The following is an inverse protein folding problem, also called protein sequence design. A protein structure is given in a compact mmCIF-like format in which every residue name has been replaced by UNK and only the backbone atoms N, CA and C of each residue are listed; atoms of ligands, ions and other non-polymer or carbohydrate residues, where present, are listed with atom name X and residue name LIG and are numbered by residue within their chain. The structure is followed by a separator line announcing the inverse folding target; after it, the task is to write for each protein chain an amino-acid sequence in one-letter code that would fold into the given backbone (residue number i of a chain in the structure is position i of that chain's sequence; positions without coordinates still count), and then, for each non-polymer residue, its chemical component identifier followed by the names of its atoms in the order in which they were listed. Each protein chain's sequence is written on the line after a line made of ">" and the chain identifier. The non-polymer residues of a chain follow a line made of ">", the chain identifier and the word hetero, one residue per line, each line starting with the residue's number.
data_IF_761170981356
#
_entry.id   IF_761170981356
#
_cell.length_a   1.000
_cell.length_b   1.000
_cell.length_c   1.000
_cell.angle_alpha   90.00
_cell.angle_beta   90.00
_cell.angle_gamma   90.00
#
_symmetry.space_group_name_H-M   'P 1'
#
loop_
_entity.id
_entity.type
_entity.pdbx_description
1 polymer ?
#
# COMPACT_ATOMS: atom_id res chain seq x y z
N UNK A 1 -10.17 -6.98 24.77
CA UNK A 1 -9.70 -5.68 23.66
C UNK A 1 -8.72 -5.38 23.26
N UNK A 2 -7.35 -5.55 23.76
CA UNK A 2 -5.89 -5.34 23.00
C UNK A 2 -5.34 -6.55 22.72
N UNK A 3 -5.96 -7.95 23.61
CA UNK A 3 -5.45 -9.21 23.09
C UNK A 3 -6.28 -9.91 22.15
N UNK A 4 -7.63 -9.15 21.75
CA UNK A 4 -8.76 -9.19 20.58
C UNK A 4 -8.06 -8.89 19.62
N UNK A 5 -7.34 -7.60 19.41
CA UNK A 5 -6.99 -7.30 17.97
C UNK A 5 -5.79 -7.47 17.61
N UNK A 6 -4.91 -8.17 18.48
CA UNK A 6 -3.09 -9.00 18.60
C UNK A 6 -3.77 -10.12 17.73
N UNK A 7 -4.53 -11.17 18.66
CA UNK A 7 -5.34 -12.47 17.27
C UNK A 7 -5.57 -12.01 16.52
N UNK A 8 -6.68 -10.96 15.96
CA UNK A 8 -7.06 -10.74 14.55
C UNK A 8 -6.11 -10.21 13.57
N UNK A 9 -5.34 -9.74 14.15
CA UNK A 9 -4.40 -8.96 12.89
C UNK A 9 -3.27 -10.83 12.68
N UNK A 10 -3.16 -11.53 13.42
CA UNK A 10 -2.22 -12.75 13.03
C UNK A 10 -2.89 -13.29 12.67
N UNK A 11 -4.24 -13.55 12.95
CA UNK A 11 -5.28 -14.82 12.42
C UNK A 11 -5.51 -14.05 10.58
N UNK A 12 -5.37 -12.60 10.57
CA UNK A 12 -5.40 -12.07 9.03
C UNK A 12 -4.42 -12.36 8.32
N UNK A 13 -3.12 -12.47 9.43
CA UNK A 13 -2.07 -12.76 8.32
C UNK A 13 -1.46 -13.76 7.76
N UNK A 14 -1.87 -14.85 8.66
CA UNK A 14 -1.69 -16.60 8.44
C UNK A 14 -2.77 -16.73 7.62
N UNK A 15 -3.97 -16.32 7.44
CA UNK A 15 -4.81 -16.62 6.12
C UNK A 15 -3.89 -15.67 4.72
N UNK A 16 -3.77 -14.58 4.92
CA UNK A 16 -3.17 -14.26 3.69
C UNK A 16 -2.08 -14.68 3.21
N UNK A 17 -0.73 -14.79 3.94
CA UNK A 17 0.18 -15.88 3.78
C UNK A 17 -0.50 -16.83 3.25
N UNK A 18 -1.11 -18.15 3.90
CA UNK A 18 -1.70 -19.12 3.24
C UNK A 18 -2.32 -18.92 2.05
N UNK A 19 -3.24 -18.05 1.82
CA UNK A 19 -3.53 -18.35 0.33
C UNK A 19 -3.07 -17.24 -0.55
N UNK A 20 -1.42 -16.46 -0.26
CA UNK A 20 -1.19 -16.24 -1.15
C UNK A 20 0.51 -16.12 -1.49
N UNK A 21 1.23 -16.49 -0.56
CA UNK A 21 2.29 -16.79 -0.47
C UNK A 21 2.84 -17.94 -1.70
N UNK A 22 3.84 -17.99 -2.51
CA UNK A 22 4.01 -18.91 -3.55
C UNK A 22 4.66 -19.77 -2.99
N UNK A 23 4.26 -21.60 -3.59
CA UNK A 23 5.31 -21.91 -3.16
C UNK A 23 6.63 -22.54 -3.76
N UNK A 24 7.27 -21.53 -4.70
CA UNK A 24 8.51 -21.71 -5.32
C UNK A 24 8.48 -19.82 -5.11
N UNK A 25 8.99 -19.26 -4.13
CA UNK A 25 8.85 -18.00 -4.28
C UNK A 25 10.37 -17.30 -4.43
N UNK A 26 10.66 -16.28 -5.48
CA UNK A 26 11.72 -15.57 -5.81
C UNK A 26 11.89 -14.62 -5.10
N UNK A 27 11.17 -13.18 -5.03
CA UNK A 27 11.50 -12.25 -3.71
C UNK A 27 10.35 -12.13 -3.72
N UNK A 28 9.90 -11.49 -2.53
CA UNK A 28 9.17 -11.03 -1.75
C UNK A 28 8.85 -9.53 -0.94
N UNK A 29 8.38 -9.21 -1.42
CA UNK A 29 8.22 -7.58 -0.53
C UNK A 29 7.49 -7.75 0.72
N UNK A 30 7.76 -7.51 1.99
CA UNK A 30 8.01 -7.44 3.09
C UNK A 30 7.39 -5.51 3.84
N UNK A 31 6.11 -5.52 3.75
CA UNK A 31 6.15 -3.71 4.37
C UNK A 31 6.56 -3.51 6.05
N UNK A 32 5.57 -2.83 6.52
CA UNK A 32 5.87 -2.13 7.37
C UNK A 32 4.40 -1.75 8.88
N UNK A 33 5.02 -1.67 9.86
CA UNK A 33 3.75 -1.91 10.84
C UNK A 33 3.78 -3.25 11.49
N UNK A 34 2.78 -2.73 12.63
CA UNK A 34 2.23 -3.91 13.76
C UNK A 34 1.52 -5.65 13.00
N UNK A 35 0.82 -5.10 12.00
CA UNK A 35 0.53 -6.89 11.57
C UNK A 35 1.47 -7.41 10.69
N UNK A 36 2.42 -6.76 9.95
CA UNK A 36 3.77 -7.20 9.38
C UNK A 36 4.34 -8.28 9.89
N UNK A 37 4.79 -8.20 11.10
CA UNK A 37 5.16 -9.05 12.73
C UNK A 37 4.61 -10.54 12.18
N UNK A 38 3.65 -10.26 12.00
CA UNK A 38 2.65 -11.56 11.65
C UNK A 38 2.36 -12.47 10.72
N UNK A 39 2.39 -11.78 9.80
CA UNK A 39 3.29 -12.13 8.13
C UNK A 39 4.58 -12.48 8.34
N UNK A 40 5.34 -11.77 8.85
CA UNK A 40 7.07 -12.50 8.63
C UNK A 40 6.81 -13.70 9.22
N UNK A 41 6.25 -14.12 10.65
CA UNK A 41 5.97 -15.24 11.44
C UNK A 41 5.53 -16.24 10.45
N UNK A 42 4.22 -15.74 10.20
CA UNK A 42 3.55 -17.18 9.38
C UNK A 42 4.45 -17.72 8.04
N UNK A 43 5.00 -17.45 7.18
CA UNK A 43 5.82 -16.79 6.04
C UNK A 43 7.09 -18.12 6.62
N UNK A 44 7.54 -17.70 7.89
CA UNK A 44 8.53 -18.71 8.46
C UNK A 44 7.84 -20.21 8.92
N UNK A 45 6.75 -20.11 9.38
CA UNK A 45 6.14 -21.28 9.66
C UNK A 45 5.16 -22.09 8.56
N UNK A 46 5.15 -21.52 7.52
CA UNK A 46 4.30 -22.00 6.29
C UNK A 46 4.98 -23.37 6.13
N UNK A 47 5.70 -24.04 5.91
CA UNK A 47 6.75 -24.78 5.80
C UNK A 47 7.49 -25.07 4.09
N UNK A 48 7.44 -23.86 3.65
CA UNK A 48 7.92 -23.74 2.25
C UNK A 48 9.62 -23.14 2.52
N UNK A 49 10.15 -23.81 1.79
CA UNK A 49 11.54 -23.35 1.49
C UNK A 49 12.24 -22.23 1.27
N UNK A 50 12.35 -21.57 2.18
CA UNK A 50 12.51 -19.83 2.20
C UNK A 50 14.24 -19.43 2.69
N UNK A 51 14.95 -20.61 2.13
CA UNK A 51 16.67 -20.15 1.94
C UNK A 51 17.22 -19.71 0.85
N UNK A 52 16.68 -19.51 -0.08
CA UNK A 52 16.59 -18.63 -1.02
C UNK A 52 16.11 -18.02 -1.38
N UNK A 53 15.25 -17.16 -0.96
CA UNK A 53 14.31 -16.28 -1.16
C UNK A 53 14.58 -14.91 -1.15
N UNK A 54 14.80 -13.90 -1.83
CA UNK A 54 14.82 -12.48 -1.05
C UNK A 54 13.85 -11.91 -0.86
N UNK A 55 13.95 -11.59 0.32
CA UNK A 55 12.85 -10.77 1.47
C UNK A 55 13.22 -9.13 0.71
N UNK A 56 12.02 -8.30 0.39
CA UNK A 56 12.63 -6.82 0.29
C UNK A 56 11.95 -6.00 0.90
N UNK A 57 12.70 -5.48 2.09
CA UNK A 57 11.45 -4.34 2.63
C UNK A 57 10.97 -3.43 2.64
N UNK A 58 10.25 -2.64 2.88
CA UNK A 58 9.71 -1.33 2.46
C UNK A 58 10.52 -0.37 3.79
N UNK A 59 11.14 -0.37 4.69
CA UNK A 59 11.84 0.40 5.56
C UNK A 59 12.70 -0.23 6.24
N UNK A 60 13.40 0.49 7.63
CA UNK A 60 14.18 -0.16 8.52
C UNK A 60 13.54 -0.93 9.56
N UNK A 61 12.10 -0.82 9.92
CA UNK A 61 11.66 -2.01 10.81
C UNK A 61 11.15 -3.02 10.22
N UNK A 62 10.75 -3.27 8.78
CA UNK A 62 11.00 -4.41 8.04
C UNK A 62 12.23 -5.05 7.97
N UNK A 63 13.37 -4.14 7.70
CA UNK A 63 14.47 -5.25 7.58
C UNK A 63 14.89 -5.94 8.50
N UNK A 64 14.96 -5.28 9.56
CA UNK A 64 15.03 -6.08 10.84
C UNK A 64 13.87 -7.23 11.67
N UNK A 65 12.74 -6.71 10.74
CA UNK A 65 11.75 -8.06 11.05
C UNK A 65 12.17 -8.98 10.02
N UNK A 66 12.40 -8.93 8.68
CA UNK A 66 13.43 -9.98 8.19
C UNK A 66 14.52 -10.68 8.37
N UNK A 67 15.57 -9.93 9.58
CA UNK A 67 16.68 -10.61 9.95
C UNK A 67 16.27 -11.30 10.77
N UNK A 68 15.86 -10.53 12.10
CA UNK A 68 15.42 -11.46 13.20
C UNK A 68 14.46 -12.68 13.27
N UNK A 69 13.80 -12.86 11.90
CA UNK A 69 13.40 -14.19 11.53
C UNK A 69 14.24 -15.38 11.04
N UNK A 70 15.29 -14.57 10.85
CA UNK A 70 16.87 -15.31 10.08
C UNK A 70 16.27 -15.55 8.31
N UNK A 71 15.35 -14.91 8.04
CA UNK A 71 15.21 -14.56 6.91
C UNK A 71 16.23 -13.71 5.89
N UNK A 72 16.61 -13.56 4.72
CA UNK A 72 17.52 -13.20 3.49
C UNK A 72 16.63 -11.54 3.09
N UNK A 73 17.42 -10.29 3.53
CA UNK A 73 16.73 -9.41 3.40
C UNK A 73 17.31 -8.87 1.98
N UNK A 74 16.97 -8.14 1.09
CA UNK A 74 17.43 -7.77 -0.36
C UNK A 74 17.24 -6.39 -0.36
N UNK A 75 18.29 -5.32 -0.36
CA UNK A 75 17.75 -3.72 -0.75
C UNK A 75 17.15 -4.06 -1.73
N UNK A 76 16.42 -2.51 -2.28
CA UNK A 76 14.94 -3.07 -3.53
C UNK A 76 16.12 -2.59 -5.30
N UNK A 77 17.00 -1.44 -4.00
CA UNK A 77 18.01 -1.48 -5.75
C UNK A 77 18.95 -2.31 -5.93
N UNK A 78 19.01 -3.36 -5.05
CA UNK A 78 19.82 -4.64 -5.41
C UNK A 78 19.36 -5.29 -6.29
N UNK A 79 17.74 -5.24 -6.91
CA UNK A 79 17.39 -6.48 -7.39
C UNK A 79 17.07 -6.00 -9.01
N UNK A 80 17.55 -6.56 -9.82
CA UNK A 80 17.73 -7.13 -11.00
C UNK A 80 16.40 -6.20 -11.81
N UNK A 81 16.78 -5.40 -12.61
CA UNK A 81 16.03 -4.37 -13.56
C UNK A 81 14.65 -4.90 -13.67
N UNK A 82 15.02 -6.23 -14.61
CA UNK A 82 13.58 -7.48 -15.02
C UNK A 82 13.13 -7.91 -13.71
N UNK A 83 13.37 -8.02 -12.54
CA UNK A 83 13.04 -8.62 -11.23
C UNK A 83 11.76 -8.50 -11.48
N UNK A 84 10.71 -8.66 -10.95
CA UNK A 84 9.38 -8.97 -10.23
C UNK A 84 9.21 -9.11 -8.74
N UNK A 85 8.83 -8.79 -7.75
CA UNK A 85 8.08 -9.37 -6.65
C UNK A 85 7.11 -10.54 -6.90
N UNK A 86 7.47 -11.58 -6.48
CA UNK A 86 6.45 -12.90 -6.67
C UNK A 86 5.27 -12.08 -6.08
N UNK A 87 5.22 -11.50 -4.87
CA UNK A 87 3.97 -11.13 -3.64
C UNK A 87 4.16 -9.86 -2.99
N UNK A 88 4.12 -9.15 -2.50
CA UNK A 88 4.23 -8.50 -1.54
C UNK A 88 3.17 -8.20 -0.22
N UNK A 89 2.94 -8.22 0.77
CA UNK A 89 1.97 -7.90 1.81
C UNK A 89 2.89 -7.20 2.65
N UNK A 90 1.55 -5.85 2.98
CA UNK A 90 2.07 -4.54 3.89
C UNK A 90 0.81 -4.36 4.30
N UNK A 91 0.65 -3.56 5.26
CA UNK A 91 -0.75 -3.07 5.99
C UNK A 91 -0.79 -2.21 5.28
N UNK A 92 -2.41 -0.95 6.14
CA UNK A 92 -2.95 0.00 5.22
C UNK A 92 -3.23 0.98 6.67
N UNK A 93 -3.46 1.78 6.38
CA UNK A 93 -3.97 2.81 7.15
C UNK A 93 -5.36 2.80 7.00
N UNK A 94 -5.96 3.16 5.60
CA UNK A 94 -7.02 3.36 5.37
C UNK A 94 -7.71 1.83 4.09
N UNK A 95 -8.17 1.35 3.86
CA UNK A 95 -9.14 0.51 2.59
C UNK A 95 -10.69 0.72 2.81
N UNK A 96 -10.90 0.83 1.65
CA UNK A 96 -12.38 1.63 0.79
C UNK A 96 -13.10 0.05 0.20
N UNK A 97 -14.06 -0.13 -0.60
CA UNK A 97 -14.60 -1.19 -0.84
C UNK A 97 -14.15 -1.66 -2.19
N UNK A 98 -13.27 -1.04 -3.27
CA UNK A 98 -12.39 -0.97 -4.40
C UNK A 98 -11.48 -1.50 -3.70
N UNK A 99 -10.57 -1.58 -2.44
CA UNK A 99 -9.36 -1.97 -2.34
C UNK A 99 -8.43 -0.79 -2.54
N UNK A 100 -8.68 0.52 -2.34
CA UNK A 100 -8.23 1.41 -2.97
C UNK A 100 -7.82 2.03 -1.39
N UNK A 101 -6.48 2.25 -1.22
CA UNK A 101 -5.68 1.80 0.17
C UNK A 101 -5.26 3.42 0.58
N UNK A 102 -5.16 3.93 1.31
CA UNK A 102 -4.57 5.37 2.34
C UNK A 102 -3.10 4.29 3.12
N UNK A 103 -1.98 4.52 2.56
CA UNK A 103 -0.84 4.30 3.30
C UNK A 103 0.36 4.97 3.97
N UNK A 104 1.01 5.14 4.81
CA UNK A 104 2.40 5.68 5.01
C UNK A 104 2.61 6.66 6.28
N UNK A 105 1.28 5.96 7.04
CA UNK A 105 1.51 6.09 8.38
C UNK A 105 2.63 6.07 9.47
N UNK A 106 3.23 5.29 8.49
CA UNK A 106 4.71 4.73 9.08
C UNK A 106 5.67 5.57 9.18
N UNK A 107 5.61 6.28 8.08
CA UNK A 107 6.53 7.37 7.23
C UNK A 107 7.34 6.29 6.56
N UNK A 108 7.16 5.50 5.37
CA UNK A 108 7.64 4.51 4.75
C UNK A 108 7.39 4.52 3.13
N UNK A 109 6.36 5.66 3.06
CA UNK A 109 5.41 5.62 2.11
C UNK A 109 5.92 5.30 0.69
N UNK A 110 7.23 6.06 0.76
CA UNK A 110 7.88 6.06 -1.08
C UNK A 110 8.10 4.77 -0.91
N UNK A 111 9.03 4.19 -0.27
CA UNK A 111 9.37 2.66 -0.61
C UNK A 111 8.47 1.48 -0.38
N UNK A 112 7.67 1.51 0.01
CA UNK A 112 6.04 1.11 0.34
C UNK A 112 5.46 1.23 -1.05
N UNK A 113 5.50 2.31 -1.54
CA UNK A 113 5.23 2.35 -2.91
C UNK A 113 5.46 1.41 -4.24
N UNK A 114 7.14 1.71 -3.96
CA UNK A 114 8.16 0.99 -4.58
C UNK A 114 7.96 -0.50 -4.70
N UNK A 115 8.20 -0.91 -3.80
CA UNK A 115 7.57 -2.24 -3.69
C UNK A 115 6.04 -2.79 -4.03
N UNK A 116 4.91 -2.16 -3.88
CA UNK A 116 3.96 -2.45 -4.30
C UNK A 116 3.80 -2.86 -6.06
N UNK A 117 4.30 -1.79 -6.08
CA UNK A 117 4.43 -1.04 -7.60
C UNK A 117 5.09 -2.52 -8.20
N UNK A 118 6.53 -2.81 -7.40
CA UNK A 118 6.98 -4.09 -8.22
C UNK A 118 6.90 -5.12 -8.25
N UNK A 119 5.39 -5.40 -7.27
CA UNK A 119 5.13 -6.76 -7.46
C UNK A 119 3.99 -7.50 -7.78
N UNK A 120 3.72 -8.06 -8.74
CA UNK A 120 2.92 -9.34 -9.14
C UNK A 120 1.40 -9.14 -8.60
N UNK A 121 1.57 -9.54 -7.62
CA UNK A 121 0.71 -9.50 -6.53
C UNK A 121 0.93 -8.70 -5.51
N UNK A 122 -0.08 -7.68 -4.55
CA UNK A 122 0.17 -6.39 -3.57
C UNK A 122 -1.44 -7.20 -2.62
N UNK A 123 -1.13 -7.59 -1.75
CA UNK A 123 -2.03 -8.26 -0.63
C UNK A 123 -1.54 -7.43 0.84
N UNK A 124 -3.06 -6.72 1.14
CA UNK A 124 -3.57 -5.71 2.30
C UNK A 124 -3.75 -6.34 3.25
N UNK A 125 -3.10 -6.37 4.38
CA UNK A 125 -3.34 -7.19 5.59
C UNK A 125 -3.89 -5.82 7.29
N UNK A 126 -4.39 -5.92 7.07
CA UNK A 126 -5.29 -4.86 8.15
C UNK A 126 -6.45 -5.35 8.69
N UNK A 127 -6.47 -4.24 10.44
CA UNK A 127 -7.39 -5.08 11.12
C UNK A 127 -8.93 -4.47 10.90
N UNK A 128 -9.93 -4.75 11.37
CA UNK A 128 -11.35 -4.02 10.68
C UNK A 128 -11.36 -2.81 11.80
N UNK A 129 -10.73 -2.34 13.13
CA UNK A 129 -10.73 -1.63 13.60
C UNK A 129 -10.20 -0.58 12.93
N UNK A 130 -9.36 -0.45 12.34
CA UNK A 130 -8.95 0.44 11.39
C UNK A 130 -10.06 1.11 10.73
N UNK A 131 -10.57 0.54 9.93
CA UNK A 131 -12.10 0.87 9.11
C UNK A 131 -12.84 1.74 9.58
N UNK A 132 -13.06 0.67 10.99
CA UNK A 132 -14.32 1.36 11.75
C UNK A 132 -14.18 2.81 12.36
N UNK A 133 -12.99 2.71 12.98
CA UNK A 133 -12.30 4.01 13.15
C UNK A 133 -12.51 5.24 12.08
N UNK A 134 -11.63 4.85 10.80
CA UNK A 134 -11.74 6.00 9.65
C UNK A 134 -13.57 6.18 9.29
N UNK A 135 -14.09 5.33 9.20
CA UNK A 135 -15.74 6.05 9.10
C UNK A 135 -16.29 6.56 10.40
N UNK A 136 -15.77 6.42 11.50
CA UNK A 136 -15.80 7.29 12.52
C UNK A 136 -15.20 8.79 12.71
N UNK A 137 -14.31 8.23 12.41
CA UNK A 137 -13.09 10.07 11.77
C UNK A 137 -13.34 10.69 10.50
N UNK A 138 -14.85 10.10 10.11
CA UNK A 138 -15.37 10.47 9.10
C UNK A 138 -14.89 11.99 8.57
N UNK A 139 -14.05 12.34 7.91
CA UNK A 139 -12.48 13.17 7.74
C UNK A 139 -13.62 14.37 7.57
N UNK A 140 -14.25 14.84 8.92
CA UNK A 140 -14.51 16.38 8.72
C UNK A 140 -14.20 16.86 9.63
N UNK A 141 -13.05 17.36 9.31
CA UNK A 141 -12.50 18.34 9.62
C UNK A 141 -13.52 19.66 9.46
N UNK A 142 -14.32 20.10 10.74
CA UNK A 142 -15.54 21.35 10.48
C UNK A 142 -14.44 22.83 10.33
N UNK A 143 -13.52 22.43 10.72
CA UNK A 143 -12.59 24.27 11.17
C UNK A 143 -11.33 23.65 10.39
N UNK A 144 -11.62 23.82 8.94
CA UNK A 144 -10.56 24.28 7.63
C UNK A 144 -9.14 23.63 8.17
N UNK A 145 -8.77 22.44 8.55
CA UNK A 145 -7.67 22.08 8.72
C UNK A 145 -6.71 21.97 7.15
N UNK A 146 -5.42 22.83 7.69
CA UNK A 146 -4.72 23.08 5.98
C UNK A 146 -3.84 22.03 5.95
N UNK A 147 -3.25 21.63 4.81
CA UNK A 147 -2.07 20.59 4.84
C UNK A 147 -0.90 21.45 5.51
N UNK A 148 -0.36 20.33 6.57
CA UNK A 148 0.91 20.14 7.82
C UNK A 148 1.93 19.38 7.41
N UNK A 149 3.20 19.86 7.30
CA UNK A 149 4.41 19.17 7.44
C UNK A 149 4.38 18.33 8.75
N UNK A 150 4.05 16.58 8.51
CA UNK A 150 4.80 15.64 9.69
C UNK A 150 5.70 16.46 11.22
N UNK A 151 4.72 16.49 12.23
CA UNK A 151 6.15 16.57 13.26
C UNK A 151 6.24 15.51 13.51
N UNK A 152 7.67 15.36 14.40
CA UNK A 152 8.34 14.44 14.75
C UNK A 152 7.42 14.68 16.61
N UNK A 153 6.75 13.29 16.85
CA UNK A 153 6.37 12.97 18.37
C UNK A 153 7.50 12.86 19.78
N UNK A 154 7.67 13.76 20.49
CA UNK A 154 8.20 13.44 21.83
C UNK A 154 9.85 13.64 21.69
N UNK A 155 10.63 12.77 20.89
CA UNK A 155 12.10 13.03 20.87
C UNK A 155 12.41 13.18 19.98
N UNK A 156 12.07 14.56 19.06
CA UNK A 156 12.74 14.74 17.96
C UNK A 156 11.88 16.84 17.72
N UNK A 157 12.92 17.35 17.57
CA UNK A 157 12.35 18.94 17.09
C UNK A 157 12.38 18.60 16.04
N UNK A 158 11.37 19.21 15.32
CA UNK A 158 11.13 19.40 14.07
C UNK A 158 10.41 18.25 13.01
N UNK A 159 10.08 18.68 11.77
CA UNK A 159 9.92 17.28 10.70
C UNK A 159 10.03 15.98 10.82
N UNK A 160 9.24 15.20 10.61
CA UNK A 160 9.61 14.17 10.53
C UNK A 160 10.34 13.49 8.99
N UNK A 161 10.93 12.94 8.81
CA UNK A 161 11.87 13.05 7.73
C UNK A 161 11.71 11.06 7.11
N UNK A 162 11.57 10.39 5.99
CA UNK A 162 11.36 9.12 5.58
C UNK A 162 12.63 8.69 5.49
N UNK A 163 13.15 7.96 5.62
CA UNK A 163 14.02 6.98 5.81
C UNK A 163 15.18 7.47 4.40
N UNK A 164 14.41 8.07 3.41
CA UNK A 164 15.29 8.46 2.33
C UNK A 164 15.25 9.96 1.97
N UNK A 165 15.35 10.16 3.09
CA UNK A 165 15.46 12.08 3.59
C UNK A 165 14.13 12.84 3.36
N UNK A 166 12.62 12.53 3.06
CA UNK A 166 11.98 12.95 2.21
C UNK A 166 10.50 13.66 3.56
N UNK A 167 10.32 14.67 3.38
CA UNK A 167 9.19 15.84 4.44
C UNK A 167 7.75 14.53 3.55
N UNK A 168 6.64 14.64 5.19
CA UNK A 168 5.83 14.07 4.80
C UNK A 168 5.03 15.36 4.60
N UNK A 169 3.34 15.12 4.16
CA UNK A 169 2.75 16.47 4.28
C UNK A 169 1.47 15.53 4.20
N UNK A 170 1.15 16.16 5.88
CA UNK A 170 -0.48 15.53 5.90
C UNK A 170 -1.47 16.29 5.49
N UNK A 171 -2.28 15.86 4.49
CA UNK A 171 -3.35 17.07 3.96
C UNK A 171 -4.91 16.38 4.29
N UNK A 172 -5.65 16.58 5.11
CA UNK A 172 -6.96 16.54 4.97
C UNK A 172 -8.04 17.36 3.90
N UNK A 173 -8.71 16.15 3.25
CA UNK A 173 -9.70 16.47 2.89
C UNK A 173 -11.06 16.46 3.58
N UNK A 174 -12.32 17.74 3.41
CA UNK A 174 -13.32 18.09 3.83
C UNK A 174 -14.59 16.69 3.70
N UNK A 175 -14.50 16.02 2.70
CA UNK A 175 -15.05 15.34 2.22
C UNK A 175 -14.80 13.71 2.14
N UNK A 176 -15.07 12.60 2.24
CA UNK A 176 -15.11 11.36 1.93
C UNK A 176 -14.92 11.01 0.38
N UNK A 177 -13.54 10.90 0.21
CA UNK A 177 -12.88 10.41 -1.52
C UNK A 177 -14.41 9.63 -1.95
N UNK A 178 -14.67 9.43 -2.89
CA UNK A 178 -15.51 8.71 -4.20
C UNK A 178 -15.13 8.05 -4.58
N UNK A 179 -15.83 6.70 -4.66
CA UNK A 179 -15.80 5.61 -5.63
C UNK A 179 -16.22 6.09 -7.09
N UNK A 180 -15.59 5.10 -7.72
CA UNK A 180 -15.38 5.75 -9.34
C UNK A 180 -17.14 5.28 -9.50
N UNK A 181 -18.16 4.61 -9.09
CA UNK A 181 -19.04 4.20 -9.04
C UNK A 181 -20.04 5.28 -8.35
N UNK A 182 -19.77 6.03 -7.22
CA UNK A 182 -20.12 7.40 -6.53
C UNK A 182 -20.25 8.89 -7.27
N UNK A 183 -19.48 8.23 -8.46
CA UNK A 183 -19.49 9.76 -9.63
C UNK A 183 -20.78 9.97 -10.32
N UNK A 184 -21.45 10.94 -10.07
CA UNK A 184 -22.65 11.51 -11.14
C UNK A 184 -22.71 12.49 -11.72
N UNK A 185 -23.20 13.47 -12.34
CA UNK A 185 -23.43 14.37 -13.27
C UNK A 185 -23.28 15.75 -12.03
N UNK A 186 -23.98 15.64 -11.04
CA UNK A 186 -23.36 16.51 -10.00
C UNK A 186 -22.41 16.42 -8.33
N UNK A 187 -21.55 15.18 -8.91
CA UNK A 187 -20.34 15.10 -8.47
C UNK A 187 -19.28 14.49 -8.85
N UNK A 188 -18.77 15.09 -10.49
CA UNK A 188 -17.81 14.57 -11.05
C UNK A 188 -16.32 13.84 -10.47
N UNK A 189 -16.40 14.20 -9.31
CA UNK A 189 -14.94 13.39 -8.26
C UNK A 189 -13.73 13.86 -8.76
N UNK A 190 -13.50 15.50 -9.53
CA UNK A 190 -12.32 15.92 -10.36
C UNK A 190 -12.15 17.15 -9.30
N UNK A 191 -12.50 17.64 -8.04
CA UNK A 191 -12.40 18.21 -6.85
C UNK A 191 -13.33 19.85 -6.76
N UNK A 192 -14.84 19.65 -7.84
CA UNK A 192 -15.59 20.46 -7.79
C UNK A 192 -16.59 20.53 -6.37
N UNK A 193 -16.98 21.83 -5.90
CA UNK A 193 -17.62 21.43 -4.63
C UNK A 193 -16.54 20.65 -3.64
N UNK A 194 -14.90 20.40 -3.77
CA UNK A 194 -14.70 19.46 -2.47
C UNK A 194 -14.95 18.03 -2.74
N UNK A 195 -15.31 17.44 -3.46
CA UNK A 195 -15.70 16.12 -4.16
C UNK A 195 -14.90 15.37 -5.05
N UNK A 196 -13.78 14.48 -4.23
CA UNK A 196 -12.77 14.08 -4.91
C UNK A 196 -13.32 12.62 -5.05
N UNK A 197 -12.99 12.16 -6.30
CA UNK A 197 -12.71 10.49 -6.63
C UNK A 197 -11.17 9.91 -6.52
N UNK A 198 -11.05 9.12 -5.83
CA UNK A 198 -9.76 8.63 -5.51
C UNK A 198 -8.47 8.71 -6.31
N UNK A 199 -8.61 8.32 -7.95
CA UNK A 199 -8.13 8.34 -8.62
C UNK A 199 -7.23 9.40 -9.05
N UNK A 200 -8.96 10.69 -9.58
CA UNK A 200 -8.52 11.82 -9.48
C UNK A 200 -7.83 12.88 -8.70
N UNK A 201 -8.06 12.00 -7.25
CA UNK A 201 -7.34 12.92 -6.42
C UNK A 201 -5.68 12.68 -6.41
N UNK A 202 -5.20 11.34 -6.80
CA UNK A 202 -4.24 10.92 -6.40
C UNK A 202 -3.58 11.47 -7.79
N UNK A 203 -3.83 11.35 -8.70
CA UNK A 203 -3.56 12.20 -10.43
C UNK A 203 -3.06 13.72 -9.58
N UNK A 204 -4.28 14.48 -9.06
CA UNK A 204 -3.79 16.07 -9.01
C UNK A 204 -3.11 15.80 -8.41
N UNK A 205 -2.85 15.36 -7.14
CA UNK A 205 -1.89 15.65 -6.37
C UNK A 205 -0.52 15.07 -6.44
N UNK A 206 -0.32 13.94 -7.51
CA UNK A 206 1.07 13.85 -7.97
C UNK A 206 1.22 14.62 -9.25
N UNK A 207 0.07 15.69 -9.46
CA UNK A 207 1.07 16.81 -10.60
C UNK A 207 1.67 17.55 -9.92
N UNK A 208 1.78 17.95 -8.54
CA UNK A 208 2.24 19.19 -8.23
C UNK A 208 4.16 19.15 -7.87
N UNK A 209 4.42 19.81 -8.53
CA UNK A 209 5.83 19.86 -8.42
C UNK A 209 6.49 19.72 -7.20
N UNK A 210 7.32 18.86 -7.06
CA UNK A 210 8.13 18.61 -5.84
C UNK A 210 7.49 17.51 -4.59
N UNK A 211 5.99 16.88 -5.07
CA UNK A 211 5.69 15.73 -4.64
C UNK A 211 6.15 14.61 -5.54
N UNK A 212 7.14 13.72 -5.00
CA UNK A 212 7.43 12.33 -5.02
C UNK A 212 6.41 11.50 -5.25
N UNK A 213 5.60 11.42 -3.88
CA UNK A 213 4.62 9.82 -3.92
C UNK A 213 3.59 10.17 -2.95
N UNK A 214 2.45 9.94 -3.25
CA UNK A 214 0.73 9.98 -2.38
C UNK A 214 0.65 8.76 -1.65
N UNK A 215 0.04 9.29 -0.52
CA UNK A 215 -0.19 7.91 0.06
C UNK A 215 -1.79 6.95 -0.47
N UNK A 216 -1.96 7.73 -1.59
CA UNK A 216 -3.62 6.98 -1.67
C UNK A 216 -2.88 5.89 -2.84
N UNK A 217 -3.00 4.49 -2.70
CA UNK A 217 -3.25 3.05 -3.65
C UNK A 217 -3.99 2.99 -4.13
N UNK A 218 -4.31 3.03 -5.57
CA UNK A 218 -5.32 3.10 -6.64
C UNK A 218 -5.30 2.39 -7.82
N UNK A 219 -5.83 2.77 -8.55
CA UNK A 219 -5.46 2.42 -10.34
C UNK A 219 -5.51 0.97 -10.17
N UNK A 220 -4.87 0.37 -11.23
CA UNK A 220 -4.74 -0.81 -11.60
C UNK A 220 -4.21 -1.74 -10.54
N UNK A 221 -4.41 -3.29 -10.24
CA UNK A 221 -3.81 -4.29 -9.91
C UNK A 221 -2.88 -4.48 -9.73
N UNK A 222 -1.25 -5.44 -9.78
CA UNK A 222 -0.33 -5.95 -10.32
C UNK A 222 -0.82 -6.73 -11.47
N UNK A 223 -1.89 -7.68 -11.32
CA UNK A 223 -2.59 -8.20 -12.30
C UNK A 223 -3.16 -7.90 -13.75
N UNK A 224 -3.79 -6.55 -13.29
CA UNK A 224 -4.31 -5.54 -14.18
C UNK A 224 -3.29 -4.86 -14.78
N UNK A 225 -2.13 -4.58 -14.26
CA UNK A 225 -1.73 -4.09 -14.70
C UNK A 225 -0.02 -4.74 -15.73
N UNK A 226 -0.05 -5.58 -15.63
CA UNK A 226 0.67 -6.82 -16.20
C UNK A 226 0.14 -6.84 -17.73
N UNK A 227 -1.22 -7.06 -17.61
CA UNK A 227 -2.48 -7.62 -18.59
C UNK A 227 -2.03 -6.40 -19.11
N UNK A 228 -2.39 -5.29 -19.16
CA UNK A 228 -2.41 -3.78 -19.76
C UNK A 228 -1.12 -3.73 -20.56
N UNK A 229 0.25 -4.38 -19.98
CA UNK A 229 1.72 -3.95 -20.26
C UNK A 229 2.27 -2.59 -19.80
N UNK A 230 1.78 -1.86 -18.58
CA UNK A 230 1.91 -1.28 -17.94
C UNK A 230 2.80 -1.62 -16.40
N UNK A 231 3.24 -0.36 -15.55
CA UNK A 231 3.62 -0.47 -14.69
C UNK A 231 3.22 -0.02 -13.77
N UNK A 232 3.09 -0.37 -12.51
CA UNK A 232 2.52 0.10 -11.60
C UNK A 232 1.00 -0.25 -10.53
N UNK A 233 1.13 -1.68 -10.75
CA UNK A 233 -0.08 -2.42 -10.07
C UNK A 233 -0.04 -2.10 -8.93
N UNK A 234 -0.56 -0.79 -7.80
CA UNK A 234 -0.32 -0.62 -6.84
C UNK A 234 -1.85 -0.66 -5.71
N UNK A 235 -2.54 -1.37 -6.58
CA UNK A 235 -3.88 -1.43 -5.68
C UNK A 235 -3.90 -2.89 -5.05
N UNK A 236 -4.20 -2.95 -3.89
CA UNK A 236 -4.43 -4.99 -4.12
C UNK A 236 -5.10 -5.48 -4.78
N UNK A 237 -4.96 -6.69 -4.53
CA UNK A 237 -5.75 -7.81 -4.94
C UNK A 237 -6.57 -8.51 -4.14
N UNK A 238 -6.41 -8.55 -2.64
CA UNK A 238 -7.34 -9.22 -1.78
C UNK A 238 -6.38 -8.03 -0.65
N UNK A 239 -7.58 -7.93 0.38
CA UNK A 239 -7.32 -7.45 1.96
C UNK A 239 -7.87 -8.47 2.67
N UNK A 240 -7.29 -8.78 3.78
CA UNK A 240 -7.87 -9.29 4.91
C UNK A 240 -7.63 -8.51 6.03
N UNK A 241 -9.19 -8.72 6.55
CA UNK A 241 -9.39 -8.15 7.75
C UNK A 241 -9.51 -9.01 8.94
N UNK A 242 -8.42 -8.91 9.89
CA UNK A 242 -8.79 -9.73 11.27
C UNK A 242 -9.84 -8.91 12.09
N UNK A 243 -10.80 -9.79 12.35
CA UNK A 243 -12.34 -9.61 13.13
C UNK A 243 -12.13 -9.11 14.46
N UNK A 244 -12.83 -8.93 15.65
CA UNK A 244 -12.76 -9.02 16.70
C UNK A 244 -13.22 -10.14 17.46
N UNK A 245 -14.29 -10.57 17.15
CA UNK A 245 -14.64 -11.99 17.27
C UNK A 245 -13.40 -13.28 16.77
N UNK A 246 -12.29 -13.21 16.29
CA UNK A 246 -11.50 -14.35 16.12
C UNK A 246 -11.30 -14.77 14.57
N UNK A 247 -12.68 -14.09 13.45
CA UNK A 247 -12.90 -14.90 12.31
C UNK A 247 -12.14 -13.71 11.58
N UNK A 248 -11.87 -13.92 10.46
CA UNK A 248 -10.71 -13.38 9.61
C UNK A 248 -12.00 -12.73 8.02
N UNK A 249 -12.75 -11.88 7.96
CA UNK A 249 -12.71 -11.19 6.41
C UNK A 249 -11.83 -10.85 5.20
N UNK A 250 -12.55 -11.36 4.16
CA UNK A 250 -11.65 -11.31 2.94
C UNK A 250 -12.09 -10.60 2.05
N UNK A 251 -11.45 -9.48 1.62
CA UNK A 251 -12.09 -8.56 0.30
C UNK A 251 -11.70 -8.76 -0.55
N UNK A 252 -11.81 -8.96 -1.75
CA UNK A 252 -10.99 -9.36 -3.29
C UNK A 252 -11.16 -8.28 -4.15
N UNK A 253 -10.45 -7.72 -4.96
CA UNK A 253 -10.26 -6.70 -5.78
C UNK A 253 -11.53 -6.98 -6.65
N UNK A 254 -12.53 -6.42 -7.46
CA UNK A 254 -13.50 -6.54 -8.51
C UNK A 254 -12.86 -6.52 -9.74
N UNK A 255 -12.92 -7.05 -10.60
CA UNK A 255 -12.16 -7.18 -11.98
C UNK A 255 -13.15 -5.76 -12.67
N UNK A 256 -11.88 -4.28 -12.79
CA UNK A 256 -12.72 -3.56 -13.54
C UNK A 256 -13.43 -4.00 -14.98
N UNK A 257 -14.92 -4.15 -14.95
CA UNK A 257 -14.90 -3.75 -16.30
C UNK A 257 -14.01 -2.72 -17.39
N UNK A 258 -13.13 -3.48 -18.59
CA UNK A 258 -12.16 -2.51 -18.93
C UNK A 258 -12.86 -0.97 -19.43
N UNK A 259 -12.98 0.17 -18.36
CA UNK A 259 -13.27 1.17 -18.84
C UNK A 259 -12.53 1.90 -19.85
N UNK A 260 -12.34 1.80 -21.32
CA UNK A 260 -11.55 2.91 -21.78
C UNK A 260 -10.33 3.34 -21.66
N UNK A 261 -9.09 2.58 -21.52
CA UNK A 261 -8.13 3.36 -21.15
C UNK A 261 -8.08 4.11 -22.05
N UNK A 262 -7.46 5.57 -21.01
CA UNK A 262 -6.93 6.59 -22.01
C UNK A 262 -5.63 6.58 -22.11
N UNK A 263 -5.01 5.95 -23.62
CA UNK A 263 -3.69 5.49 -23.63
C UNK A 263 -2.75 6.70 -23.43
N UNK A 264 -1.98 5.78 -22.45
CA UNK A 264 -0.39 7.12 -21.90
C UNK A 264 0.14 6.64 -22.70
N UNK A 265 0.85 7.93 -23.70
CA UNK A 265 2.21 7.92 -24.30
C UNK A 265 3.23 7.07 -24.11
N UNK A 266 3.60 6.29 -24.61
CA UNK A 266 4.42 5.27 -24.32
C UNK A 266 5.66 6.29 -23.80
N UNK A 267 6.32 5.85 -22.92
CA UNK A 267 7.92 6.17 -22.35
C UNK A 267 8.40 6.54 -23.49
N UNK A 268 8.95 7.63 -24.09
CA UNK A 268 10.71 8.21 -24.58
C UNK A 268 11.83 6.40 -24.33
N UNK A 269 11.81 5.66 -25.29
CA UNK A 269 13.05 4.54 -25.23
C UNK A 269 14.39 5.67 -24.70
N UNK A 270 14.63 5.50 -23.99
CA UNK A 270 16.46 6.12 -23.63
C UNK A 270 17.60 5.34 -24.69
N UNK A 271 17.44 6.42 -25.71
CA UNK A 271 18.80 6.01 -26.53
C UNK A 271 20.06 5.79 -25.75
N UNK A 272 20.09 4.39 -25.78
CA UNK A 272 21.70 3.98 -25.41
C UNK A 272 22.74 4.57 -26.82
N UNK A 273 23.52 5.71 -26.38
CA UNK A 273 24.28 6.39 -27.08
C UNK A 273 25.65 5.05 -27.12
N UNK A 274 25.20 4.01 -28.22
CA UNK A 274 26.64 2.99 -28.13
C UNK A 274 27.39 4.05 -29.88
N UNK A 275 28.64 4.72 -29.24
CA UNK A 275 29.73 5.20 -29.14
C UNK A 275 31.29 4.93 -28.87
#
# INVERSE_FOLDING_TARGET
>A
MAADIEAAKKAAAIEAVRNHFPENPRFVGIGSGTTIVYVVEAIKNSGIDVSRVGFVPTGYQSKQLIINAGLVPIEFDALPDSAMLDVAFDGADEVDEDLNCIKGGGACLYQEKLVAMRAKSFICVAARQVIQRLRMLGSRSPTGATPVIREGHMAKAGPIKTDQDFFIVDAPFPHPLLLSSDCTPERLGNGEHGYWEVEQLAKAIKEINGVLAVGLFCGPTGPEALAAQVIGGQRPVACYFGMADGTVALRRAREKRPSIVAKYPPLIPVRTTED
#
